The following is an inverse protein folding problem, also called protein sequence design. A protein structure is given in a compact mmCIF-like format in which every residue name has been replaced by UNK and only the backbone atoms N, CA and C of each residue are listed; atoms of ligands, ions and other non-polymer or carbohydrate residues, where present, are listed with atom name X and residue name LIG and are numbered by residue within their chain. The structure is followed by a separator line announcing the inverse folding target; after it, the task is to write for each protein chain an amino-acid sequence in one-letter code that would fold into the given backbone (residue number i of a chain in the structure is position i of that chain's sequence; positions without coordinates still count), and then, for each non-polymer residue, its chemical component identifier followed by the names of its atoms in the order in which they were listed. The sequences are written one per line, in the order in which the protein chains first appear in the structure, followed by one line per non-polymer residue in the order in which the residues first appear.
data_IF_456981817394
#
_entry.id   IF_456981817394
#
_cell.length_a   1.000
_cell.length_b   1.000
_cell.length_c   1.000
_cell.angle_alpha   90.00
_cell.angle_beta   90.00
_cell.angle_gamma   90.00
#
_symmetry.space_group_name_H-M   'P 1'
#
loop_
_entity.id
_entity.type
_entity.pdbx_description
1 polymer ?
#
# COMPACT_ATOMS: atom_id res chain seq x y z
N UNK A 1 9.00 -2.55 8.43
CA UNK A 1 8.91 -3.56 7.49
C UNK A 1 10.01 -3.57 6.78
N UNK A 2 10.59 -4.77 6.64
CA UNK A 2 11.73 -4.84 5.14
C UNK A 2 10.53 -4.47 3.48
N UNK A 3 11.54 -3.21 3.16
CA UNK A 3 10.50 -3.16 2.29
C UNK A 3 11.19 -3.09 0.47
N UNK A 4 12.34 -4.18 0.50
CA UNK A 4 12.53 -4.28 -0.62
C UNK A 4 13.85 -5.76 -0.71
N UNK A 5 14.65 -5.58 -1.45
CA UNK A 5 16.07 -5.94 -1.52
C UNK A 5 17.22 -5.11 -1.30
N UNK A 6 18.17 -5.10 -0.91
CA UNK A 6 19.12 -3.85 -0.56
C UNK A 6 20.21 -5.02 -0.72
N UNK A 7 21.54 -4.06 -1.94
CA UNK A 7 22.25 -4.99 -2.41
C UNK A 7 23.26 -3.62 -1.57
N UNK A 8 24.69 -4.69 -1.07
CA UNK A 8 25.61 -3.74 0.00
C UNK A 8 26.93 -3.89 -0.71
N UNK A 9 27.56 -3.20 -0.50
CA UNK A 9 29.25 -3.82 -0.32
C UNK A 9 29.57 -3.55 0.52
N UNK A 10 30.73 -4.91 1.07
CA UNK A 10 31.56 -4.60 2.05
C UNK A 10 32.68 -3.48 2.27
N UNK A 11 33.05 -2.73 3.13
CA UNK A 11 33.92 -2.15 3.22
C UNK A 11 34.76 -1.85 4.04
N UNK A 12 35.52 -3.15 4.63
CA UNK A 12 35.82 -3.67 5.75
C UNK A 12 35.67 -3.94 6.95
N UNK A 13 34.92 -3.45 7.92
CA UNK A 13 33.92 -3.90 8.79
C UNK A 13 32.51 -3.08 8.69
N UNK A 14 32.26 -2.45 7.52
CA UNK A 14 30.87 -1.55 7.15
C UNK A 14 30.52 -1.85 5.87
N UNK A 15 29.45 -1.51 5.99
CA UNK A 15 28.18 -1.88 4.89
C UNK A 15 27.59 -0.96 4.27
N UNK A 16 27.92 -0.75 2.61
CA UNK A 16 27.29 0.46 1.97
C UNK A 16 26.08 0.12 1.20
N UNK A 17 25.35 0.66 1.55
CA UNK A 17 23.78 0.48 0.43
C UNK A 17 24.36 0.88 -0.46
N UNK A 18 24.05 0.21 -1.81
CA UNK A 18 24.61 0.50 -3.41
C UNK A 18 23.26 1.09 -4.09
N UNK A 19 22.11 -0.08 -3.59
CA UNK A 19 20.99 -0.17 -4.22
C UNK A 19 19.59 -0.60 -3.44
N UNK A 20 18.73 -0.52 -3.97
CA UNK A 20 17.54 -0.79 -3.25
C UNK A 20 16.25 -1.01 -3.98
N UNK A 21 15.97 -2.21 -4.47
CA UNK A 21 14.98 -2.92 -5.29
C UNK A 21 13.68 -3.31 -4.17
N UNK A 22 13.08 -1.83 -4.15
CA UNK A 22 11.90 -2.09 -3.95
C UNK A 22 10.63 -2.82 -4.05
N UNK A 23 10.06 -3.52 -3.10
CA UNK A 23 8.87 -4.93 -3.25
C UNK A 23 7.57 -4.47 -4.19
N UNK A 24 7.24 -3.22 -4.32
CA UNK A 24 6.01 -3.08 -5.20
C UNK A 24 6.68 -2.28 -6.78
N UNK A 25 8.28 -2.17 -6.68
CA UNK A 25 8.72 -1.74 -7.90
C UNK A 25 9.45 -3.37 -8.95
N UNK A 26 9.69 -4.23 -8.04
CA UNK A 26 10.46 -5.92 -8.41
C UNK A 26 9.30 -6.38 -9.43
N UNK A 27 9.94 -6.62 -10.63
CA UNK A 27 8.74 -7.06 -11.54
C UNK A 27 9.66 -9.13 -11.06
N UNK A 28 10.57 -8.97 -11.29
CA UNK A 28 11.19 -10.50 -11.25
C UNK A 28 12.79 -10.60 -10.73
N UNK A 29 12.72 -11.77 -10.23
CA UNK A 29 14.20 -11.67 -9.38
C UNK A 29 13.96 -13.65 -9.93
N UNK A 30 15.28 -13.63 -10.90
CA UNK A 30 15.92 -15.13 -11.02
C UNK A 30 17.14 -15.22 -10.71
N UNK A 31 17.77 -16.73 -10.63
CA UNK A 31 18.94 -17.12 -10.83
C UNK A 31 19.04 -18.47 -11.25
N UNK A 32 19.97 -18.31 -12.35
CA UNK A 32 20.69 -19.16 -13.42
C UNK A 32 21.91 -19.62 -13.10
N UNK A 33 21.92 -20.70 -12.64
CA UNK A 33 23.55 -21.32 -12.39
C UNK A 33 23.94 -20.43 -11.38
N UNK A 34 24.81 -19.44 -12.40
CA UNK A 34 25.65 -18.28 -11.25
C UNK A 34 25.12 -17.00 -11.48
N UNK A 35 24.02 -16.84 -11.86
CA UNK A 35 23.51 -15.04 -12.57
C UNK A 35 22.42 -15.00 -11.69
N UNK A 36 22.29 -13.89 -10.98
CA UNK A 36 21.19 -13.51 -10.26
C UNK A 36 20.56 -12.20 -11.67
N UNK A 37 19.39 -11.75 -11.38
CA UNK A 37 18.73 -10.82 -12.55
C UNK A 37 17.84 -10.44 -11.44
N UNK A 38 17.97 -8.95 -11.64
CA UNK A 38 16.77 -8.39 -10.74
C UNK A 38 16.68 -7.22 -11.71
N UNK A 39 14.86 -7.44 -12.35
CA UNK A 39 14.26 -6.98 -12.87
C UNK A 39 12.94 -5.88 -11.91
N UNK A 40 13.37 -4.52 -12.34
CA UNK A 40 12.71 -3.37 -11.23
C UNK A 40 12.02 -2.41 -12.38
N UNK A 41 10.64 -2.26 -12.16
CA UNK A 41 10.25 -0.93 -13.01
C UNK A 41 9.36 -0.25 -12.00
N UNK A 42 10.35 1.46 -12.18
CA UNK A 42 10.07 2.65 -11.49
C UNK A 42 9.10 3.06 -12.75
N UNK A 43 8.24 3.92 -12.86
CA UNK A 43 7.26 4.75 -13.70
C UNK A 43 7.38 4.14 -15.24
N UNK A 44 8.08 4.48 -16.27
CA UNK A 44 8.38 4.14 -17.59
C UNK A 44 9.31 3.19 -18.01
N UNK A 45 10.46 3.27 -16.62
CA UNK A 45 11.77 3.07 -16.52
C UNK A 45 11.92 1.74 -16.34
N UNK A 46 12.28 0.57 -17.12
CA UNK A 46 12.99 -0.16 -16.21
C UNK A 46 14.21 -0.73 -16.08
N UNK A 47 14.76 -1.07 -14.76
CA UNK A 47 16.25 -1.11 -14.75
C UNK A 47 16.09 -2.81 -14.31
N UNK A 48 17.70 -2.80 -15.02
CA UNK A 48 17.85 -4.90 -14.81
C UNK A 48 19.46 -4.48 -14.11
N UNK A 49 19.17 -5.33 -13.20
CA UNK A 49 20.46 -5.20 -12.17
C UNK A 49 20.60 -7.11 -12.25
N UNK A 50 22.33 -6.93 -12.37
CA UNK A 50 22.83 -8.52 -12.64
C UNK A 50 23.75 -8.81 -11.94
N UNK A 51 23.92 -9.77 -11.07
CA UNK A 51 24.36 -10.26 -9.85
C UNK A 51 25.43 -11.81 -10.07
N UNK A 52 26.51 -12.22 -9.82
CA UNK A 52 27.39 -12.98 -10.21
C UNK A 52 27.71 -13.75 -8.62
N UNK A 53 27.40 -15.18 -8.55
CA UNK A 53 27.83 -15.99 -7.29
C UNK A 53 28.14 -17.17 -7.80
N UNK A 54 28.54 -18.16 -6.80
CA UNK A 54 29.15 -19.25 -7.20
C UNK A 54 28.35 -19.97 -5.95
N UNK A 55 27.92 -19.44 -4.95
CA UNK A 55 26.88 -20.49 -3.90
C UNK A 55 25.30 -20.99 -4.57
N UNK A 56 25.13 -21.45 -5.31
CA UNK A 56 24.10 -22.68 -5.51
C UNK A 56 23.04 -22.43 -4.49
N UNK A 57 23.40 -23.36 -3.54
CA UNK A 57 22.30 -23.20 -2.29
C UNK A 57 22.25 -22.17 -1.69
N UNK A 58 22.64 -21.52 -0.98
CA UNK A 58 22.38 -20.06 -0.68
C UNK A 58 21.47 -18.98 -1.84
N UNK A 59 21.67 -19.10 -3.36
CA UNK A 59 21.05 -18.65 -3.95
C UNK A 59 19.72 -19.02 -4.34
N UNK A 60 19.83 -20.51 -4.52
CA UNK A 60 18.41 -20.87 -4.89
C UNK A 60 17.48 -20.89 -3.19
N UNK A 61 17.81 -20.70 -1.83
CA UNK A 61 17.29 -20.30 -1.05
C UNK A 61 16.96 -18.55 -1.24
N UNK A 62 17.73 -18.21 -1.50
CA UNK A 62 17.21 -16.21 -1.18
C UNK A 62 16.52 -16.11 -2.49
N UNK A 63 16.11 -16.75 -3.78
CA UNK A 63 15.34 -16.36 -4.57
C UNK A 63 13.82 -17.50 -3.71
N UNK A 64 14.18 -18.19 -3.44
CA UNK A 64 12.87 -18.41 -2.39
C UNK A 64 11.53 -17.88 -1.58
N UNK A 65 12.55 -17.58 -0.49
CA UNK A 65 12.58 -16.29 0.34
C UNK A 65 12.04 -15.37 0.06
N UNK A 66 12.47 -14.52 -0.56
CA UNK A 66 12.69 -13.44 -1.73
C UNK A 66 11.25 -13.10 -2.33
N UNK A 67 10.91 -14.88 -2.80
CA UNK A 67 9.66 -15.04 -3.32
C UNK A 67 8.19 -14.69 -2.52
N UNK A 68 8.31 -15.56 -1.13
CA UNK A 68 7.27 -15.22 -0.15
C UNK A 68 7.31 -14.06 0.46
N UNK A 69 8.59 -13.25 0.83
CA UNK A 69 8.50 -11.60 1.35
C UNK A 69 7.47 -11.03 0.45
N UNK A 70 8.08 -11.00 -0.80
CA UNK A 70 7.19 -10.29 -1.64
C UNK A 70 5.94 -10.30 -1.86
N UNK A 71 5.73 -11.89 -2.08
CA UNK A 71 4.16 -12.19 -2.07
C UNK A 71 3.24 -12.11 -0.79
N UNK A 72 4.06 -11.43 0.92
CA UNK A 72 3.38 -11.41 1.71
C UNK A 72 3.30 -10.18 1.83
N UNK A 73 4.30 -9.26 1.28
CA UNK A 73 4.24 -7.61 1.84
C UNK A 73 3.24 -7.29 0.54
N UNK A 74 3.35 -7.54 -0.42
CA UNK A 74 2.50 -7.09 -1.70
C UNK A 74 0.27 -7.21 -1.18
N UNK A 75 0.88 -8.53 -0.08
CA UNK A 75 -0.96 -8.93 0.48
C UNK A 75 -1.19 -7.70 1.54
N UNK A 76 -0.13 -7.59 2.24
CA UNK A 76 0.03 -6.60 3.70
C UNK A 76 -0.75 -5.52 2.75
N UNK A 77 0.10 -4.87 1.91
CA UNK A 77 -0.12 -3.56 1.06
C UNK A 77 -1.59 -3.69 1.09
N UNK A 78 -2.17 -4.84 0.07
CA UNK A 78 -3.62 -4.67 -0.19
C UNK A 78 -4.67 -4.93 0.74
N UNK A 79 -4.21 -5.23 1.84
CA UNK A 79 -5.06 -5.45 2.87
C UNK A 79 -5.09 -4.00 3.99
N UNK A 80 -3.56 -3.09 4.10
CA UNK A 80 -3.92 -2.22 4.42
C UNK A 80 -5.07 -1.18 3.72
N UNK A 81 -4.85 -1.34 2.53
CA UNK A 81 -5.98 -0.42 1.72
C UNK A 81 -7.04 -0.82 2.00
N UNK A 82 -7.81 -1.84 1.83
CA UNK A 82 -8.94 -2.13 2.19
C UNK A 82 -9.55 -1.44 3.51
N UNK A 83 -8.50 -1.79 5.05
CA UNK A 83 -8.91 -1.21 5.80
C UNK A 83 -9.27 0.17 6.02
N UNK A 84 -8.00 0.94 5.54
CA UNK A 84 -8.36 2.77 4.89
C UNK A 84 -9.68 2.53 4.32
N UNK A 85 -10.11 2.07 3.12
CA UNK A 85 -11.34 2.21 2.16
C UNK A 85 -12.63 2.11 3.18
N UNK A 86 -12.53 0.59 4.18
CA UNK A 86 -13.50 0.66 5.40
C UNK A 86 -13.91 1.82 6.43
N UNK A 87 -12.64 2.35 7.01
CA UNK A 87 -12.92 3.51 7.74
C UNK A 87 -13.40 4.49 7.51
N UNK A 88 -13.05 4.87 5.97
CA UNK A 88 -13.73 6.15 5.15
C UNK A 88 -15.30 5.72 4.33
N UNK A 89 -15.79 4.47 4.04
CA UNK A 89 -17.06 3.97 4.18
C UNK A 89 -17.79 4.50 5.30
N UNK A 90 -17.26 3.94 6.43
CA UNK A 90 -17.96 3.97 7.98
C UNK A 90 -18.11 5.92 8.30
N UNK A 91 -16.95 6.73 7.51
CA UNK A 91 -17.27 7.90 7.62
C UNK A 91 -18.31 8.82 6.59
N UNK A 92 -18.95 8.25 6.13
CA UNK A 92 -19.53 9.34 4.90
C UNK A 92 -21.16 9.05 5.46
N UNK A 93 -21.52 10.31 6.17
CA UNK A 93 -23.08 10.37 6.43
C UNK A 93 -24.32 9.90 5.65
N UNK A 94 -24.93 8.89 6.08
CA UNK A 94 -25.76 8.27 5.27
C UNK A 94 -26.56 9.45 4.77
N UNK A 95 -26.31 9.09 3.07
CA UNK A 95 -27.06 10.00 2.31
C UNK A 95 -28.88 9.04 2.20
N UNK A 96 -29.53 10.24 3.14
CA UNK A 96 -30.81 10.04 3.17
C UNK A 96 -31.50 9.99 1.80
N UNK A 97 -31.69 8.90 0.96
CA UNK A 97 -32.46 9.37 0.02
C UNK A 97 -33.91 10.04 0.24
N UNK A 98 -33.87 11.37 -0.01
CA UNK A 98 -34.98 12.03 -0.32
C UNK A 98 -36.64 11.18 -0.83
N UNK A 99 -37.32 10.94 -0.95
CA UNK A 99 -38.21 10.27 -1.33
C UNK A 99 -39.59 10.10 -0.23
N UNK A 100 -39.50 10.67 0.87
CA UNK A 100 -40.69 10.94 1.74
C UNK A 100 -41.17 12.13 2.43
N UNK A 101 -42.13 12.97 2.48
CA UNK A 101 -41.43 14.00 2.65
C UNK A 101 -42.23 13.79 4.49
N UNK A 102 -41.33 14.84 5.46
CA UNK A 102 -40.62 14.81 6.67
C UNK A 102 -42.27 15.12 7.32
N UNK A 103 -42.55 14.14 8.38
CA UNK A 103 -43.58 14.11 9.47
C UNK A 103 -43.65 15.15 9.89
N UNK A 104 -44.43 16.25 9.60
CA UNK A 104 -44.92 17.17 10.11
C UNK A 104 -45.20 17.27 11.91
N UNK A 105 -44.40 18.04 12.93
CA UNK A 105 -44.85 17.87 14.01
C UNK A 105 -46.20 19.02 14.15
N UNK A 106 -47.44 18.48 14.73
CA UNK A 106 -48.51 19.01 15.40
C UNK A 106 -47.62 19.39 16.89
N UNK A 107 -48.19 20.55 17.12
CA UNK A 107 -48.52 21.34 18.10
C UNK A 107 -48.93 22.60 18.54
N UNK A 108 -50.41 22.50 18.97
CA UNK A 108 -50.76 23.67 19.06
C UNK A 108 -50.43 24.70 19.99
N UNK A 109 -51.46 25.88 20.04
CA UNK A 109 -52.01 26.28 20.77
C UNK A 109 -50.73 27.73 22.03
N UNK A 110 -51.25 29.23 21.73
CA UNK A 110 -50.71 29.90 23.33
C UNK A 110 -50.93 31.58 22.17
N UNK A 111 -52.39 32.33 22.16
CA UNK A 111 -52.59 33.24 21.79
C UNK A 111 -51.17 34.26 22.36
N UNK A 112 -50.94 35.21 21.64
CA UNK A 112 -51.83 36.59 22.04
C UNK A 112 -51.09 37.74 21.07
N UNK A 113 -52.01 38.67 20.86
CA UNK A 113 -51.43 40.08 20.05
C UNK A 113 -51.15 40.63 20.34
N UNK A 114 -50.17 41.64 19.82
CA UNK A 114 -49.88 43.18 19.65
C UNK A 114 -49.40 44.29 18.44
N UNK A 115 -50.27 44.11 17.70
CA UNK A 115 -49.89 46.03 16.87
C UNK A 115 -49.79 46.89 17.81
N UNK A 116 -48.53 47.71 17.54
CA UNK A 116 -48.79 49.01 16.84
C UNK A 116 -47.62 49.67 16.42
N UNK A 117 -47.42 49.80 15.34
CA UNK A 117 -46.62 51.20 14.44
C UNK A 117 -47.52 52.31 15.09
N UNK A 118 -46.77 53.70 15.26
CA UNK A 118 -46.59 54.66 14.77
C UNK A 118 -45.02 55.53 14.96
#
# INVERSE_FOLDING_TARGET
MPRGIGVYEEQGSVRELLAEHLWQDTQTLQFDRKKFVIIAVEGSQQTESIFYTDHHTKSRYFVKFSESQHRFMMRMRQWKSTLKHESTIQAMPDVCVEGRDPPHPIQQHGKYCNQHDS
#
